data_IF_074648198729
#
_entry.id   IF_074648198729
#
_cell.length_a   1.000
_cell.length_b   1.000
_cell.length_c   1.000
_cell.angle_alpha   90.00
_cell.angle_beta   90.00
_cell.angle_gamma   90.00
#
_symmetry.space_group_name_H-M   'P 1'
#
loop_
_entity.id
_entity.type
_entity.pdbx_description
1 polymer ?
#
# COMPACT_ATOMS: atom_id res chain seq x y z
N UNK A 1 7.90 -7.15 -7.66
CA UNK A 1 8.83 -7.51 -6.44
C UNK A 1 7.63 -8.01 -5.10
N UNK A 2 8.35 -8.46 -4.32
CA UNK A 2 7.94 -9.04 -3.12
C UNK A 2 8.70 -8.85 -2.60
N UNK A 3 7.80 -7.39 -1.50
CA UNK A 3 8.68 -6.70 0.05
C UNK A 3 7.83 -7.64 0.96
N UNK A 4 8.63 -8.05 2.31
CA UNK A 4 7.90 -8.36 3.06
C UNK A 4 7.97 -7.51 4.60
N UNK A 5 7.10 -6.82 5.26
CA UNK A 5 7.17 -6.08 6.61
C UNK A 5 7.03 -6.44 7.68
N UNK A 6 7.40 -6.63 8.46
CA UNK A 6 7.51 -7.75 9.80
C UNK A 6 7.51 -6.69 11.28
N UNK A 7 8.06 -5.08 11.03
CA UNK A 7 8.47 -4.23 12.16
C UNK A 7 7.73 -2.95 11.86
N UNK A 8 7.27 -2.69 10.94
CA UNK A 8 6.96 -1.74 10.12
C UNK A 8 5.59 -1.44 10.52
N UNK A 9 4.66 -0.62 10.88
CA UNK A 9 3.20 -0.35 10.51
C UNK A 9 2.59 -0.57 9.54
N UNK A 10 1.32 -0.94 9.80
CA UNK A 10 0.33 -1.13 8.34
C UNK A 10 0.46 0.11 7.03
N UNK A 11 0.43 1.43 7.97
CA UNK A 11 0.45 2.97 7.43
C UNK A 11 1.30 2.49 6.06
N UNK A 12 2.94 2.41 6.51
CA UNK A 12 4.20 2.12 5.55
C UNK A 12 4.14 1.12 4.60
N UNK A 13 3.88 0.06 5.44
CA UNK A 13 3.24 -1.07 4.29
C UNK A 13 2.39 -0.70 3.23
N UNK A 14 1.48 -0.31 3.83
CA UNK A 14 0.07 0.39 2.72
C UNK A 14 1.10 1.27 1.66
N UNK A 15 1.66 2.17 2.34
CA UNK A 15 2.16 3.53 1.56
C UNK A 15 3.37 2.45 0.07
N UNK A 16 3.93 1.76 1.16
CA UNK A 16 5.58 1.52 0.39
C UNK A 16 4.74 0.32 -0.93
N UNK A 17 3.51 -0.29 -1.11
CA UNK A 17 3.07 -1.13 -2.23
C UNK A 17 2.48 0.08 -2.87
N UNK A 18 1.45 1.13 -2.45
CA UNK A 18 0.97 2.10 -3.06
C UNK A 18 2.16 3.33 -3.78
N UNK A 19 3.43 3.38 -3.65
CA UNK A 19 4.29 4.82 -4.26
C UNK A 19 5.70 4.01 -4.68
N UNK A 20 5.87 2.56 -4.14
CA UNK A 20 7.12 1.73 -4.22
C UNK A 20 7.41 1.05 -5.08
N UNK A 21 6.14 -0.16 -4.71
CA UNK A 21 6.35 -1.46 -4.83
C UNK A 21 5.53 -1.70 -6.81
N UNK A 22 6.00 -0.48 -7.43
CA UNK A 22 5.49 -0.40 -9.18
C UNK A 22 6.52 -1.18 -9.80
N UNK A 23 6.37 -1.76 -10.61
CA UNK A 23 7.68 -2.08 -11.76
C UNK A 23 7.54 -1.25 -12.81
N UNK A 24 9.27 -0.87 -12.84
CA UNK A 24 9.29 0.25 -13.96
C UNK A 24 8.48 0.66 -15.32
N UNK A 25 8.12 1.94 -15.22
CA UNK A 25 7.33 2.46 -16.11
C UNK A 25 7.37 1.81 -17.57
N UNK A 26 8.41 1.04 -17.88
CA UNK A 26 8.13 0.25 -19.39
C UNK A 26 7.29 -0.69 -18.87
N UNK A 27 6.69 -0.87 -17.92
CA UNK A 27 5.69 -2.42 -17.54
C UNK A 27 4.25 -2.12 -16.87
N UNK A 28 4.11 -0.22 -16.23
CA UNK A 28 3.10 0.02 -16.32
C UNK A 28 1.53 0.04 -16.61
N UNK A 29 1.58 -0.56 -18.09
CA UNK A 29 0.66 -0.07 -18.68
C UNK A 29 -0.45 -1.09 -17.78
N UNK A 30 -0.16 -2.50 -17.25
CA UNK A 30 -0.52 -3.76 -17.05
C UNK A 30 -0.50 -3.65 -15.26
N UNK A 31 -0.43 -2.80 -14.71
CA UNK A 31 -0.64 -3.21 -13.50
C UNK A 31 -1.67 -1.67 -12.71
N UNK A 32 -2.84 -1.40 -12.82
CA UNK A 32 -3.82 -0.11 -12.42
C UNK A 32 -4.37 -0.71 -11.06
N UNK A 33 -4.13 -2.25 -10.78
CA UNK A 33 -4.79 -2.19 -9.41
C UNK A 33 -4.15 -2.88 -8.19
N UNK A 34 -4.38 -1.84 -7.16
CA UNK A 34 -3.82 -2.34 -5.61
C UNK A 34 -4.48 -2.93 -4.46
N UNK A 35 -4.16 -4.03 -4.30
CA UNK A 35 -5.56 -4.94 -3.19
C UNK A 35 -4.30 -4.88 -2.08
N UNK A 36 -5.09 -4.69 -0.84
CA UNK A 36 -5.31 -4.22 0.60
C UNK A 36 -6.05 -5.65 0.84
N UNK A 37 -5.48 -6.60 1.83
CA UNK A 37 -5.88 -7.62 2.27
C UNK A 37 -5.38 -7.80 3.98
N UNK A 38 -6.62 -7.75 4.83
CA UNK A 38 -6.41 -8.08 6.38
C UNK A 38 -7.09 -8.95 6.71
N UNK A 39 -6.78 -10.28 7.38
CA UNK A 39 -7.37 -11.87 7.62
C UNK A 39 -7.53 -11.71 9.12
N UNK A 40 -8.73 -11.75 10.03
CA UNK A 40 -8.67 -11.66 11.55
C UNK A 40 -8.50 -10.58 12.36
N UNK A 41 -8.46 -9.33 11.26
CA UNK A 41 -8.51 -8.34 12.57
C UNK A 41 -9.06 -7.12 11.74
N UNK A 42 -10.11 -6.77 12.36
CA UNK A 42 -11.08 -6.12 12.06
C UNK A 42 -10.36 -4.48 12.49
N UNK A 43 -9.36 -4.49 13.26
CA UNK A 43 -8.85 -2.90 13.20
C UNK A 43 -7.62 -2.73 11.98
N UNK A 44 -7.07 -3.72 11.71
CA UNK A 44 -6.43 -3.60 10.30
C UNK A 44 -7.16 -2.82 9.07
N UNK A 45 -8.47 -3.87 8.62
CA UNK A 45 -9.70 -3.41 7.87
C UNK A 45 -10.12 -2.42 8.12
N UNK A 46 -10.25 -1.41 9.32
CA UNK A 46 -10.67 -0.69 9.62
C UNK A 46 -9.68 0.85 8.76
N UNK A 47 -8.26 0.60 9.54
CA UNK A 47 -7.25 1.28 9.31
C UNK A 47 -7.11 1.47 7.60
N UNK A 48 -7.02 -0.12 6.91
CA UNK A 48 -7.00 -0.18 5.15
C UNK A 48 -8.20 0.74 5.06
N UNK A 49 -9.51 0.42 4.86
CA UNK A 49 -10.36 1.16 4.44
C UNK A 49 -10.23 2.75 4.70
N UNK A 50 -9.78 3.70 5.84
CA UNK A 50 -8.99 3.98 6.18
C UNK A 50 -8.49 5.14 5.26
N UNK A 51 -7.08 4.38 5.02
CA UNK A 51 -6.23 4.58 3.92
C UNK A 51 -6.62 4.13 2.26
N UNK A 52 -7.77 3.61 1.75
CA UNK A 52 -7.96 3.46 0.38
C UNK A 52 -8.92 4.47 0.39
N UNK A 53 -9.93 5.13 1.10
CA UNK A 53 -10.43 6.57 1.19
C UNK A 53 -10.16 7.54 1.12
N UNK A 54 -9.09 7.64 1.14
CA UNK A 54 -8.04 9.07 1.67
C UNK A 54 -7.44 8.96 -0.21
N UNK A 55 -7.43 8.24 -1.17
CA UNK A 55 -7.21 8.42 -1.84
C UNK A 55 -5.74 8.29 -2.53
N UNK A 56 -4.76 8.34 -1.26
CA UNK A 56 -3.70 7.99 -1.05
C UNK A 56 -2.72 9.36 -2.22
N UNK A 57 -1.92 9.86 -1.14
CA UNK A 57 -0.42 10.71 -1.11
C UNK A 57 -0.14 10.57 0.16
N UNK A 58 0.90 9.53 0.30
CA UNK A 58 1.57 10.07 1.79
C UNK A 58 2.76 10.78 1.47
N UNK A 59 3.20 12.05 2.04
CA UNK A 59 3.95 13.00 1.82
C UNK A 59 4.92 12.41 1.48
N UNK A 60 5.64 13.34 0.33
CA UNK A 60 6.87 13.74 -0.22
C UNK A 60 7.65 14.46 1.29
N UNK A 61 7.79 13.34 2.51
CA UNK A 61 8.98 14.35 3.35
C UNK A 61 10.57 14.37 2.25
N UNK A 62 10.62 14.70 2.01
CA UNK A 62 12.14 14.88 1.40
C UNK A 62 13.29 15.60 2.73
#
# INVERSE_FOLDING_TARGET
MTTWHDREPLEEAIWFAANAAFPHDSYTQAADALIALSVGSPKWDAEIHAYLQAGTPIKDEA
#
